data_IF_788581167742
#
_entry.id   IF_788581167742
#
_cell.length_a   1.000
_cell.length_b   1.000
_cell.length_c   1.000
_cell.angle_alpha   90.00
_cell.angle_beta   90.00
_cell.angle_gamma   90.00
#
_symmetry.space_group_name_H-M   'P 1'
#
loop_
_entity.id
_entity.type
_entity.pdbx_description
1 polymer ?
#
# COMPACT_ATOMS: atom_id res chain seq x y z
N UNK A 1 -8.75 12.95 20.83
CA UNK A 1 -8.70 11.35 21.70
C UNK A 1 -9.00 10.99 20.54
N UNK A 2 -8.00 10.11 19.84
CA UNK A 2 -8.36 9.00 19.24
C UNK A 2 -7.99 7.68 19.26
N UNK A 3 -9.26 6.54 19.36
CA UNK A 3 -9.10 5.31 20.22
C UNK A 3 -7.80 4.50 19.77
N UNK A 4 -7.20 4.04 20.91
CA UNK A 4 -5.69 2.83 20.62
C UNK A 4 -6.22 2.08 19.73
N UNK A 5 -7.61 1.68 18.92
CA UNK A 5 -8.11 0.95 17.88
C UNK A 5 -8.05 1.16 16.75
N UNK A 6 -8.05 2.67 16.45
CA UNK A 6 -7.51 3.64 15.10
C UNK A 6 -6.04 3.61 14.71
N UNK A 7 -5.23 3.36 15.55
CA UNK A 7 -3.55 3.56 15.68
C UNK A 7 -2.96 2.14 14.84
N UNK A 8 -3.70 1.29 14.10
CA UNK A 8 -3.62 0.12 13.89
C UNK A 8 -2.89 -0.03 12.02
N UNK A 9 -3.88 0.75 11.51
CA UNK A 9 -4.05 0.66 10.07
C UNK A 9 -2.68 1.36 9.06
N UNK A 10 -1.99 1.24 7.60
CA UNK A 10 -1.48 2.08 7.20
C UNK A 10 -1.01 3.43 7.51
N UNK A 11 -1.89 3.88 8.09
CA UNK A 11 -1.97 5.38 8.83
C UNK A 11 -0.33 5.62 9.63
N UNK A 12 -0.15 4.45 10.61
CA UNK A 12 1.22 4.34 11.37
C UNK A 12 2.27 4.27 10.86
N UNK A 13 1.80 3.75 9.64
CA UNK A 13 3.53 3.75 8.23
C UNK A 13 3.31 5.07 7.49
N UNK A 14 2.48 6.17 7.87
CA UNK A 14 2.62 6.90 6.37
C UNK A 14 2.87 8.09 7.60
N UNK A 15 2.36 8.00 9.04
CA UNK A 15 2.93 8.94 9.99
C UNK A 15 4.51 8.60 10.26
N UNK A 16 5.07 8.01 9.52
CA UNK A 16 6.32 7.26 9.78
C UNK A 16 7.36 6.77 8.51
N UNK A 17 7.05 8.05 7.58
CA UNK A 17 7.40 7.82 6.25
C UNK A 17 9.03 7.59 6.33
N UNK A 18 9.78 7.63 6.95
CA UNK A 18 11.11 6.96 7.13
C UNK A 18 11.08 5.41 6.98
N UNK A 19 10.21 4.95 7.64
CA UNK A 19 10.25 3.84 7.64
C UNK A 19 9.45 3.02 6.32
N UNK A 20 8.52 3.12 5.91
CA UNK A 20 8.04 3.25 4.79
C UNK A 20 8.46 3.10 3.49
N UNK A 21 9.10 4.13 3.66
CA UNK A 21 9.98 4.82 1.78
C UNK A 21 11.13 3.62 2.49
N UNK A 22 11.56 3.07 3.48
CA UNK A 22 12.97 2.26 3.55
C UNK A 22 12.35 0.77 3.34
N UNK A 23 11.19 0.24 3.32
CA UNK A 23 10.38 -0.95 3.33
C UNK A 23 10.27 -1.05 1.33
N UNK A 24 9.70 0.04 0.88
CA UNK A 24 9.20 0.30 -0.79
C UNK A 24 10.90 0.40 -1.03
N UNK A 25 11.90 1.12 -0.78
CA UNK A 25 13.36 1.00 -1.33
C UNK A 25 13.27 -0.47 -1.40
N UNK A 26 13.52 -1.42 -0.36
CA UNK A 26 13.76 -2.97 -0.29
C UNK A 26 13.10 -3.60 -1.69
N UNK A 27 11.80 -3.49 -1.26
CA UNK A 27 11.01 -4.14 -2.51
C UNK A 27 11.08 -4.19 -3.84
N UNK A 28 11.29 -2.82 -4.24
CA UNK A 28 11.90 -1.81 -5.49
C UNK A 28 13.06 -2.45 -5.56
N UNK A 29 13.85 -2.66 -5.13
CA UNK A 29 15.47 -3.23 -5.71
C UNK A 29 15.57 -4.84 -5.72
N UNK A 30 14.88 -5.54 -4.59
CA UNK A 30 14.84 -6.85 -4.81
C UNK A 30 13.71 -7.59 -5.85
N UNK A 31 13.06 -6.45 -6.32
CA UNK A 31 12.02 -6.85 -7.62
C UNK A 31 12.92 -6.63 -8.68
N UNK A 32 14.22 -6.03 -9.06
CA UNK A 32 14.75 -5.56 -10.47
C UNK A 32 14.81 -6.57 -11.47
N UNK A 33 13.59 -6.01 -12.70
CA UNK A 33 13.71 -6.95 -13.85
C UNK A 33 12.39 -8.15 -13.77
N UNK A 34 11.61 -7.74 -12.59
CA UNK A 34 10.74 -8.81 -12.46
C UNK A 34 8.78 -7.93 -11.86
N UNK A 35 7.97 -8.16 -12.54
CA UNK A 35 6.90 -7.24 -12.08
C UNK A 35 6.58 -7.71 -10.21
N UNK A 36 6.43 -6.66 -9.68
CA UNK A 36 6.21 -5.93 -8.33
C UNK A 36 4.86 -6.22 -8.06
N UNK A 37 4.13 -6.80 -7.32
CA UNK A 37 2.52 -6.45 -6.77
C UNK A 37 3.08 -6.52 -5.18
N UNK A 38 2.75 -4.78 -4.85
CA UNK A 38 3.06 -4.22 -3.58
C UNK A 38 1.25 -3.99 -3.32
N UNK A 39 1.49 -5.38 -1.76
CA UNK A 39 -0.10 -4.25 -1.02
C UNK A 39 -0.36 -3.93 0.17
N UNK A 40 -1.24 -2.82 0.14
CA UNK A 40 -1.64 -1.96 1.38
C UNK A 40 -2.60 -2.97 1.76
N UNK A 41 -2.12 -3.45 3.42
CA UNK A 41 -3.00 -4.26 4.75
C UNK A 41 -3.33 -2.72 5.31
N UNK A 42 -4.30 -3.31 5.80
CA UNK A 42 -5.15 -2.48 6.85
C UNK A 42 -5.94 -1.09 6.20
N UNK A 43 -6.21 -0.86 5.22
CA UNK A 43 -6.35 0.22 4.33
C UNK A 43 -7.94 0.50 4.93
N UNK A 44 -8.59 1.74 5.50
CA UNK A 44 -9.90 2.00 5.63
C UNK A 44 -10.40 3.53 4.90
N UNK A 45 -9.62 3.83 3.95
CA UNK A 45 -10.07 4.80 3.38
C UNK A 45 -8.85 4.95 2.14
N UNK A 46 -9.82 5.61 1.27
CA UNK A 46 -9.06 5.48 -0.49
C UNK A 46 -7.86 6.56 -0.32
N UNK A 47 -8.06 7.69 0.73
CA UNK A 47 -7.02 8.89 0.54
C UNK A 47 -5.87 7.92 0.90
N UNK A 48 -5.58 6.69 1.87
CA UNK A 48 -4.84 6.39 2.45
C UNK A 48 -3.72 5.74 0.95
N UNK A 49 -4.72 5.02 -0.07
CA UNK A 49 -3.85 4.40 -1.32
C UNK A 49 -3.65 5.59 -1.84
N UNK A 50 -3.75 6.88 -1.95
CA UNK A 50 -3.34 7.65 -2.79
C UNK A 50 -2.14 8.32 -1.85
N UNK A 51 -2.14 8.43 -0.87
CA UNK A 51 -0.67 8.85 -0.10
C UNK A 51 0.59 7.47 -0.48
N UNK A 52 0.03 6.48 -0.15
CA UNK A 52 1.02 5.35 -0.66
C UNK A 52 1.52 5.20 -1.73
N UNK A 53 1.10 5.53 -2.88
CA UNK A 53 1.02 5.31 -4.27
C UNK A 53 1.92 6.65 -4.62
N UNK A 54 1.49 8.37 -3.80
CA UNK A 54 2.54 8.73 -4.10
C UNK A 54 4.11 8.63 -3.23
N UNK A 55 4.15 8.12 -2.37
CA UNK A 55 5.49 7.65 -1.81
C UNK A 55 6.28 6.69 -2.30
N UNK A 56 5.24 5.92 -2.79
CA UNK A 56 5.93 4.76 -4.06
C UNK A 56 6.31 5.38 -4.99
N UNK A 57 5.62 6.07 -5.62
CA UNK A 57 6.22 7.11 -7.26
C UNK A 57 7.30 8.11 -7.03
N UNK A 58 7.40 8.67 -5.87
CA UNK A 58 8.58 9.66 -5.56
C UNK A 58 9.84 8.21 -4.95
N UNK A 59 9.62 7.10 -4.74
CA UNK A 59 11.18 6.68 -4.42
C UNK A 59 11.50 5.46 -5.91
N UNK A 60 10.48 5.38 -6.76
CA UNK A 60 10.41 4.68 -7.98
C UNK A 60 11.68 6.12 -8.64
N UNK A 61 10.98 7.09 -8.41
CA UNK A 61 11.72 8.39 -9.34
C UNK A 61 13.44 8.49 -8.65
N UNK A 62 12.82 8.77 -7.39
CA UNK A 62 14.21 8.55 -6.72
C UNK A 62 15.62 7.72 -7.12
N UNK A 63 15.53 5.99 -6.81
CA UNK A 63 16.07 5.05 -7.60
C UNK A 63 15.93 4.98 -9.03
N UNK A 64 15.37 5.50 -9.88
CA UNK A 64 15.59 5.61 -11.21
C UNK A 64 16.74 6.62 -11.05
N UNK A 65 17.04 7.39 -10.61
CA UNK A 65 18.04 8.35 -11.14
C UNK A 65 19.84 7.76 -10.50
N UNK A 66 19.14 6.86 -9.81
CA UNK A 66 20.94 6.37 -9.69
C UNK A 66 21.11 4.93 -10.02
N UNK A 67 20.38 4.48 -11.81
CA UNK A 67 20.31 3.76 -12.59
C UNK A 67 20.36 2.57 -11.69
N UNK A 68 19.40 1.89 -10.80
CA UNK A 68 19.27 0.59 -10.04
C UNK A 68 18.22 0.20 -11.01
N UNK A 69 18.35 -1.26 -11.16
CA UNK A 69 17.43 -1.98 -11.60
C UNK A 69 16.24 -2.19 -11.02
N UNK A 70 15.19 -1.73 -11.55
CA UNK A 70 13.64 -1.33 -10.72
C UNK A 70 12.85 -2.35 -11.42
N UNK A 71 11.71 -3.21 -10.89
CA UNK A 71 10.52 -3.99 -11.39
C UNK A 71 10.46 -3.46 -12.82
N UNK A 72 9.95 -4.43 -13.80
CA UNK A 72 9.15 -3.89 -15.21
C UNK A 72 7.82 -3.57 -15.19
N UNK A 73 7.02 -3.73 -14.12
CA UNK A 73 6.03 -3.66 -13.51
C UNK A 73 5.73 -3.49 -11.97
N UNK A 74 4.86 -1.70 -11.68
CA UNK A 74 4.52 -2.07 -10.75
C UNK A 74 3.00 -2.16 -10.37
N UNK A 75 2.45 -3.14 -9.51
CA UNK A 75 1.09 -3.08 -9.42
C UNK A 75 0.71 -2.75 -7.72
N UNK A 76 -0.07 -1.68 -7.19
CA UNK A 76 -0.25 -1.71 -6.06
C UNK A 76 -2.38 -2.53 -5.53
N UNK A 77 -1.95 -3.09 -4.87
CA UNK A 77 -3.11 -3.41 -4.44
C UNK A 77 -3.45 -3.21 -2.52
N UNK A 78 -4.87 -3.35 -2.32
CA UNK A 78 -4.96 -3.40 -1.11
C UNK A 78 -5.34 -4.61 -0.57
N UNK A 79 -5.26 -5.08 0.55
CA UNK A 79 -6.16 -6.09 1.38
C UNK A 79 -7.89 -5.57 1.78
N UNK A 80 -8.61 -6.56 1.33
CA UNK A 80 -9.50 -5.85 2.09
C UNK A 80 -9.98 -7.14 3.07
N UNK A 81 -9.75 -6.31 3.98
CA UNK A 81 -10.09 -6.45 5.50
C UNK A 81 -11.38 -5.80 6.54
N UNK A 82 -11.38 -4.77 5.89
CA UNK A 82 -12.21 -3.77 6.61
C UNK A 82 -13.02 -3.70 6.21
N UNK A 83 -14.67 -4.18 6.77
CA UNK A 83 -16.23 -4.03 6.41
C UNK A 83 -16.47 -2.86 5.96
N UNK A 84 -16.12 -1.44 6.31
CA UNK A 84 -16.51 -0.49 5.95
C UNK A 84 -15.78 0.00 4.18
N UNK A 85 -14.93 -0.85 3.87
CA UNK A 85 -14.30 -0.71 2.32
C UNK A 85 -15.65 -1.38 1.34
N UNK A 86 -15.98 -2.01 2.09
CA UNK A 86 -16.77 -2.97 1.18
C UNK A 86 -18.10 -1.97 0.50
N UNK A 87 -18.20 -0.92 1.26
CA UNK A 87 -19.49 0.01 0.53
C UNK A 87 -19.10 1.02 -0.16
N UNK A 88 -17.53 0.96 -0.39
CA UNK A 88 -16.81 1.55 -0.75
C UNK A 88 -15.82 0.68 -2.39
N UNK A 89 -16.41 -0.17 -2.48
CA UNK A 89 -15.36 -1.36 -3.63
C UNK A 89 -15.47 -0.83 -4.94
N UNK A 90 -16.42 -0.24 -5.71
CA UNK A 90 -16.50 0.10 -6.89
C UNK A 90 -15.21 1.67 -7.08
N UNK A 91 -15.10 2.63 -6.01
CA UNK A 91 -14.10 3.31 -6.16
C UNK A 91 -12.74 2.73 -5.67
N UNK A 92 -12.89 1.86 -4.61
CA UNK A 92 -11.06 0.76 -4.62
C UNK A 92 -11.02 0.18 -5.49
N UNK A 93 -11.37 -0.64 -6.24
CA UNK A 93 -10.86 -1.43 -7.60
C UNK A 93 -11.05 -0.43 -8.46
N UNK A 94 -11.12 1.19 -8.75
CA UNK A 94 -10.62 2.16 -9.74
C UNK A 94 -8.92 2.58 -8.59
N UNK A 95 -9.25 2.67 -8.01
CA UNK A 95 -7.38 3.09 -6.82
C UNK A 95 -6.74 2.32 -7.19
N UNK A 96 -7.03 0.53 -6.95
CA UNK A 96 -6.17 -0.21 -7.22
C UNK A 96 -6.17 -1.22 -8.34
N UNK A 97 -4.94 -1.83 -8.42
CA UNK A 97 -4.69 -2.71 -9.63
C UNK A 97 -5.26 -3.69 -8.98
N UNK A 98 -5.07 -4.07 -7.72
CA UNK A 98 -5.53 -5.31 -7.85
C UNK A 98 -6.53 -5.65 -6.05
N UNK A 99 -7.15 -6.91 -5.84
CA UNK A 99 -7.85 -7.06 -4.26
C UNK A 99 -7.36 -8.17 -3.71
N UNK A 100 -6.88 -8.21 -2.55
CA UNK A 100 -6.85 -9.71 -1.75
C UNK A 100 -7.94 -9.63 -0.38
N UNK A 101 -8.54 -10.77 -0.21
CA UNK A 101 -10.01 -10.62 1.06
C UNK A 101 -8.85 -11.47 2.14
N UNK A 102 -8.98 -10.38 3.24
CA UNK A 102 -8.16 -10.84 4.10
C UNK A 102 -9.02 -11.61 5.38
N UNK A 103 -9.61 -12.56 4.96
CA UNK A 103 -10.75 -13.50 5.96
C UNK A 103 -10.07 -13.75 6.86
N UNK A 104 -9.32 -14.00 7.70
CA UNK A 104 -8.93 -13.79 8.42
C UNK A 104 -9.41 -12.67 10.13
N UNK A 105 -9.13 -11.52 9.25
CA UNK A 105 -9.47 -10.07 10.21
C UNK A 105 -11.18 -10.18 9.84
N UNK A 106 -11.94 -10.11 8.05
CA UNK A 106 -12.75 -9.84 7.99
C UNK A 106 -13.67 -10.78 8.81
N UNK A 107 -13.41 -11.73 9.11
CA UNK A 107 -14.82 -12.68 10.17
C UNK A 107 -14.50 -11.83 12.13
N UNK A 108 -13.42 -11.60 12.50
CA UNK A 108 -13.23 -11.06 13.61
C UNK A 108 -13.78 -9.29 13.73
N UNK A 109 -14.20 -8.71 12.87
CA UNK A 109 -15.28 -7.26 12.72
C UNK A 109 -16.55 -7.37 12.43
#
# INVERSE_FOLDING_TARGET
>A
DLRPEQTRAIRLTLDRPGLLRTQIRALLKACGGRELKLMLPMVTELGEIAQAREIIDREVRHLSRFAHHLPTSLKLGAMLEVPSLLFQLDELMKAVDFVSVGSNDLFQF
#
